data_IF_762382052821
#
_entry.id   IF_762382052821
#
_cell.length_a   1.000
_cell.length_b   1.000
_cell.length_c   1.000
_cell.angle_alpha   90.00
_cell.angle_beta   90.00
_cell.angle_gamma   90.00
#
_symmetry.space_group_name_H-M   'P 1'
#
loop_
_entity.id
_entity.type
_entity.pdbx_description
1 polymer ?
#
# COMPACT_ATOMS: atom_id res chain seq x y z
N UNK A 1 11.87 -6.81 19.02
CA UNK A 1 11.81 -5.67 18.28
C UNK A 1 10.88 -5.64 17.00
N UNK A 2 10.48 -4.23 16.67
CA UNK A 2 9.40 -4.05 16.02
C UNK A 2 9.57 -4.30 14.19
N UNK A 3 9.12 -4.97 13.84
CA UNK A 3 9.02 -5.64 12.35
C UNK A 3 8.31 -4.10 11.28
N UNK A 4 9.22 -3.44 10.67
CA UNK A 4 8.11 -2.41 10.13
C UNK A 4 7.27 -3.31 9.30
N UNK A 5 5.84 -2.40 9.14
CA UNK A 5 4.57 -3.12 8.71
C UNK A 5 4.37 -2.39 7.48
N UNK A 6 3.55 -3.43 6.74
CA UNK A 6 2.94 -2.87 5.69
C UNK A 6 1.09 -3.40 5.65
N UNK A 7 0.85 -2.68 4.70
CA UNK A 7 -0.42 -3.21 4.13
C UNK A 7 -0.61 -3.72 3.03
N UNK A 8 -1.36 -4.50 2.76
CA UNK A 8 -1.40 -4.68 1.25
C UNK A 8 -3.21 -4.73 0.78
N UNK A 9 -3.45 -3.48 -0.19
CA UNK A 9 -5.15 -3.77 0.05
C UNK A 9 -5.47 -3.81 -1.60
N UNK A 10 -6.19 -5.01 -1.83
CA UNK A 10 -5.98 -5.13 -2.91
C UNK A 10 -7.22 -6.43 -2.89
N UNK A 11 -8.28 -6.35 -3.84
CA UNK A 11 -9.37 -7.30 -4.01
C UNK A 11 -9.29 -8.64 -4.52
N UNK A 12 -8.38 -8.84 -5.60
CA UNK A 12 -7.24 -9.64 -6.29
C UNK A 12 -6.84 -10.47 -5.18
N UNK A 13 -7.18 -11.54 -5.00
CA UNK A 13 -6.66 -12.37 -4.09
C UNK A 13 -5.51 -13.15 -4.32
N UNK A 14 -4.94 -13.72 -5.69
CA UNK A 14 -4.27 -13.39 -6.15
C UNK A 14 -2.60 -12.72 -5.92
N UNK A 15 -3.05 -11.37 -6.63
CA UNK A 15 -1.87 -10.20 -5.77
C UNK A 15 -1.72 -10.16 -4.61
N UNK A 16 -3.10 -10.10 -3.58
CA UNK A 16 -2.82 -9.85 -2.65
C UNK A 16 -1.67 -10.42 -1.65
N UNK A 17 -1.81 -11.81 -2.01
CA UNK A 17 -1.60 -13.13 -1.45
C UNK A 17 0.24 -13.05 -1.59
N UNK A 18 0.07 -12.81 -3.02
CA UNK A 18 1.60 -13.15 -3.77
C UNK A 18 2.38 -11.90 -3.25
N UNK A 19 1.81 -10.50 -3.04
CA UNK A 19 2.59 -9.13 -2.19
C UNK A 19 2.57 -9.40 -0.70
N UNK A 20 2.06 -10.48 0.17
CA UNK A 20 1.97 -10.42 1.15
C UNK A 20 3.20 -11.42 1.63
N UNK A 21 3.51 -12.59 0.23
CA UNK A 21 4.49 -13.66 0.67
C UNK A 21 5.79 -12.84 0.30
N UNK A 22 5.84 -12.13 -0.75
CA UNK A 22 7.14 -11.34 -0.89
C UNK A 22 7.36 -10.50 0.34
N UNK A 23 6.63 -9.83 1.15
CA UNK A 23 7.21 -9.14 1.89
C UNK A 23 7.57 -9.66 3.31
N UNK A 24 6.14 -10.91 3.58
CA UNK A 24 6.93 -11.06 4.39
C UNK A 24 8.33 -11.66 4.62
N UNK A 25 8.46 -12.80 3.43
CA UNK A 25 9.60 -13.05 3.67
C UNK A 25 10.74 -12.20 3.48
N UNK A 26 10.48 -10.68 3.02
CA UNK A 26 11.80 -9.72 3.38
C UNK A 26 11.95 -9.28 4.83
N UNK A 27 11.07 -9.57 5.70
CA UNK A 27 10.87 -9.33 7.20
C UNK A 27 10.27 -8.40 7.47
N UNK A 28 9.40 -8.25 6.58
CA UNK A 28 7.87 -7.17 7.13
C UNK A 28 7.03 -7.77 7.87
N UNK A 29 6.72 -6.91 8.74
CA UNK A 29 5.38 -7.49 9.02
C UNK A 29 3.88 -7.53 8.21
N UNK A 30 3.63 -8.57 8.01
CA UNK A 30 2.02 -7.98 7.02
C UNK A 30 0.83 -8.30 6.82
N UNK A 31 -0.28 -7.49 6.44
CA UNK A 31 -1.34 -7.53 6.25
C UNK A 31 -2.31 -6.80 5.62
N UNK A 32 -3.16 -7.76 5.04
CA UNK A 32 -3.98 -7.88 4.10
C UNK A 32 -5.62 -7.22 4.40
N UNK A 33 -6.03 -6.32 3.26
CA UNK A 33 -7.29 -5.75 3.66
C UNK A 33 -7.97 -6.37 1.52
N UNK A 34 -9.03 -6.68 1.94
CA UNK A 34 -9.90 -7.27 0.61
C UNK A 34 -10.77 -5.46 0.13
N UNK A 35 -10.92 -5.03 0.94
CA UNK A 35 -11.70 -3.55 0.52
C UNK A 35 -11.09 -2.66 1.41
N UNK A 36 -12.03 -1.46 1.23
CA UNK A 36 -11.46 -0.13 1.51
C UNK A 36 -12.01 0.13 2.87
N UNK A 37 -12.89 -0.59 3.72
CA UNK A 37 -13.84 -0.74 5.20
C UNK A 37 -12.47 -1.45 5.82
N UNK A 38 -12.29 -2.73 5.81
CA UNK A 38 -11.16 -3.31 6.03
C UNK A 38 -9.94 -3.03 5.94
N UNK A 39 -9.37 -1.94 5.31
CA UNK A 39 -8.00 -1.54 4.85
C UNK A 39 -8.16 0.14 6.18
N UNK A 40 -9.15 0.96 6.09
CA UNK A 40 -8.93 2.05 7.12
C UNK A 40 -9.23 1.04 8.45
N UNK A 41 -10.00 0.30 8.88
CA UNK A 41 -9.84 -0.56 9.95
C UNK A 41 -8.10 -0.99 10.32
N UNK A 42 -7.06 -1.93 9.59
CA UNK A 42 -6.46 -2.20 9.86
C UNK A 42 -5.41 -0.92 10.14
N UNK A 43 -6.00 0.21 9.34
CA UNK A 43 -4.81 1.51 9.48
C UNK A 43 -5.18 2.10 10.79
N UNK A 44 -6.29 2.07 11.12
CA UNK A 44 -6.48 2.46 12.61
C UNK A 44 -6.19 1.45 13.45
N UNK A 45 -5.87 0.39 13.76
CA UNK A 45 -6.04 -0.87 14.95
C UNK A 45 -4.44 -0.93 15.03
N UNK A 46 -3.66 -1.11 13.23
CA UNK A 46 -2.60 -1.46 13.54
C UNK A 46 -1.52 -0.26 12.79
N UNK A 47 -1.71 0.82 13.13
CA UNK A 47 -0.96 1.73 12.51
C UNK A 47 0.41 1.18 11.32
N UNK A 48 0.05 0.64 10.27
CA UNK A 48 1.16 0.22 9.19
C UNK A 48 2.36 1.46 8.53
N UNK A 49 2.89 0.98 8.79
CA UNK A 49 4.44 1.80 8.16
C UNK A 49 4.16 3.09 6.49
N UNK A 50 3.69 1.46 5.75
CA UNK A 50 3.62 1.81 4.24
C UNK A 50 2.31 0.88 3.99
N UNK A 51 1.53 1.76 3.31
CA UNK A 51 0.31 0.55 2.12
C UNK A 51 0.47 0.75 1.16
N UNK A 52 0.00 -0.71 0.49
CA UNK A 52 0.37 -0.74 -0.93
C UNK A 52 -1.45 -0.84 -1.37
N UNK A 53 -1.59 0.08 -1.80
CA UNK A 53 -3.01 0.41 -2.18
C UNK A 53 -3.57 0.27 -4.06
N UNK A 54 -4.30 -0.76 -3.58
CA UNK A 54 -5.27 -0.60 -4.97
C UNK A 54 -6.12 0.19 -5.22
N UNK A 55 -5.98 1.00 -6.61
CA UNK A 55 -7.03 2.13 -6.46
C UNK A 55 -8.46 1.38 -7.19
N UNK A 56 -8.47 0.56 -7.69
CA UNK A 56 -9.61 0.00 -8.14
C UNK A 56 -10.09 -0.85 -7.53
N UNK A 57 -10.80 -1.19 -6.57
CA UNK A 57 -11.56 -1.77 -5.60
C UNK A 57 -12.79 -1.24 -5.63
N UNK A 58 -13.41 -2.49 -5.56
CA UNK A 58 -15.42 -2.22 -5.69
C UNK A 58 -15.55 -1.38 -4.44
N UNK A 59 -16.20 -0.62 -4.12
CA UNK A 59 -17.46 -0.59 -2.85
C UNK A 59 -16.85 0.96 -2.70
N UNK A 60 -15.23 1.60 -2.35
CA UNK A 60 -14.85 2.96 -2.16
C UNK A 60 -13.83 3.28 -3.43
N UNK A 61 -14.26 4.67 -3.48
CA UNK A 61 -13.01 5.03 -4.11
C UNK A 61 -11.70 4.98 -3.77
N UNK A 62 -10.73 4.78 -4.69
CA UNK A 62 -9.23 4.54 -3.79
C UNK A 62 -8.50 5.70 -3.75
N UNK A 63 -9.37 7.40 -4.06
CA UNK A 63 -9.35 8.60 -3.98
C UNK A 63 -9.39 8.80 -2.47
N UNK A 64 -10.97 8.18 -2.13
CA UNK A 64 -11.21 8.41 -0.94
C UNK A 64 -10.78 8.12 0.15
N UNK A 65 -10.25 6.70 -0.08
CA UNK A 65 -9.42 5.81 0.88
C UNK A 65 -8.30 6.00 1.51
N UNK A 66 -7.60 6.68 0.36
CA UNK A 66 -6.45 7.46 0.50
C UNK A 66 -6.64 8.46 0.92
N UNK A 67 -7.40 9.34 0.78
CA UNK A 67 -7.61 10.80 2.20
C UNK A 67 -8.05 10.61 3.31
N UNK A 68 -8.80 9.52 3.59
CA UNK A 68 -9.23 8.59 5.29
C UNK A 68 -7.56 8.08 5.58
N UNK A 69 -6.99 7.56 5.22
CA UNK A 69 -6.18 7.13 5.77
C UNK A 69 -4.96 8.04 6.36
N UNK A 70 -4.87 9.12 5.30
CA UNK A 70 -3.92 10.31 6.00
C UNK A 70 -4.37 11.56 6.93
N UNK A 71 -5.88 11.54 6.75
CA UNK A 71 -6.72 11.90 8.12
C UNK A 71 -6.47 10.89 9.35
N UNK A 72 -6.31 9.80 9.25
CA UNK A 72 -6.19 8.61 10.46
C UNK A 72 -4.43 8.71 10.80
N UNK A 73 -3.61 9.06 10.09
CA UNK A 73 -2.21 8.63 10.21
C UNK A 73 -1.46 10.19 9.07
N UNK A 74 -1.64 11.04 8.74
CA UNK A 74 -0.89 12.32 7.98
C UNK A 74 0.57 11.72 7.61
N UNK A 75 1.43 10.91 8.26
CA UNK A 75 2.31 10.68 8.63
C UNK A 75 2.79 9.24 7.24
N UNK A 76 1.92 8.22 6.76
CA UNK A 76 1.25 7.09 6.89
C UNK A 76 1.95 7.35 5.21
N UNK A 77 2.93 6.21 5.18
CA UNK A 77 3.16 6.07 3.80
C UNK A 77 2.65 5.33 2.92
N UNK A 78 2.09 5.85 1.39
CA UNK A 78 1.16 5.12 0.24
C UNK A 78 1.99 5.15 -0.96
N UNK A 79 2.11 3.57 -1.34
CA UNK A 79 1.67 3.41 -2.95
C UNK A 79 0.71 2.87 -3.43
N UNK A 80 0.70 3.72 -4.45
CA UNK A 80 -0.83 3.21 -5.00
C UNK A 80 -0.43 2.17 -6.64
N UNK A 81 -1.38 1.11 -6.50
CA UNK A 81 -1.69 0.59 -8.28
C UNK A 81 -2.54 0.94 -8.70
N UNK A 82 -2.65 1.07 -10.21
CA UNK A 82 -2.83 1.67 -10.76
C UNK A 82 -3.43 0.64 -12.44
N UNK A 83 -5.21 1.21 -12.51
CA UNK A 83 -4.61 0.47 -14.22
C UNK A 83 -4.01 1.31 -14.77
N UNK A 84 -3.12 0.55 -16.28
CA UNK A 84 -2.57 1.93 -17.14
C UNK A 84 -3.67 2.63 -17.91
N UNK A 85 -2.78 4.16 -17.79
CA UNK A 85 -3.87 5.14 -18.29
C UNK A 85 -4.39 6.19 -17.15
N UNK A 86 -4.20 5.91 -16.14
CA UNK A 86 -5.19 6.58 -15.16
C UNK A 86 -4.18 7.31 -14.25
N UNK A 87 -4.30 8.67 -15.69
CA UNK A 87 -3.17 9.66 -15.28
C UNK A 87 -3.33 10.81 -14.17
N UNK A 88 -5.13 11.30 -14.19
CA UNK A 88 -5.77 11.95 -13.53
C UNK A 88 -5.96 11.74 -12.03
N UNK A 89 -5.96 10.35 -11.81
CA UNK A 89 -6.24 9.41 -10.47
C UNK A 89 -4.52 9.57 -9.99
N UNK A 90 -3.64 9.24 -10.71
CA UNK A 90 -2.29 9.56 -10.66
C UNK A 90 -1.89 10.87 -9.69
N UNK A 91 -1.85 12.12 -10.65
CA UNK A 91 -1.71 13.09 -10.54
C UNK A 91 -2.56 13.76 -8.83
N UNK A 92 -3.67 13.35 -8.70
CA UNK A 92 -4.41 13.55 -7.66
C UNK A 92 -4.23 12.56 -6.41
N UNK A 93 -3.78 11.74 -6.62
CA UNK A 93 -3.39 10.44 -5.78
C UNK A 93 -1.68 11.37 -4.81
N UNK A 94 -0.62 11.94 -5.81
CA UNK A 94 0.14 12.93 -5.67
C UNK A 94 -0.12 13.54 -5.12
N UNK A 95 -0.84 14.49 -5.24
CA UNK A 95 -1.19 15.44 -4.57
C UNK A 95 -1.48 15.64 -2.82
N UNK A 96 -2.50 14.23 -2.90
CA UNK A 96 -2.53 14.14 -1.71
C UNK A 96 -1.26 12.72 -0.79
N UNK A 97 -0.26 13.06 -1.42
CA UNK A 97 0.94 12.45 -0.36
C UNK A 97 1.33 11.19 -0.73
N UNK A 98 0.87 10.64 -1.89
CA UNK A 98 1.24 9.03 -2.81
C UNK A 98 2.68 9.40 -2.95
N UNK A 99 3.62 8.67 -2.23
CA UNK A 99 4.60 8.15 -2.47
C UNK A 99 4.78 8.26 -4.29
N UNK A 100 4.41 7.09 -5.15
CA UNK A 100 4.59 6.62 -6.20
C UNK A 100 3.75 5.49 -6.42
N UNK A 101 3.38 5.25 -8.22
CA UNK A 101 2.84 4.40 -8.13
C UNK A 101 3.02 3.26 -9.31
N UNK A 102 2.50 2.11 -9.48
CA UNK A 102 2.85 1.17 -10.25
C UNK A 102 1.52 0.56 -10.95
N UNK A 103 1.58 0.50 -12.63
CA UNK A 103 0.45 0.14 -13.05
C UNK A 103 0.19 -1.39 -13.10
N UNK A 104 -0.47 -1.85 -13.54
CA UNK A 104 -1.17 -3.10 -13.44
C UNK A 104 -0.95 -3.57 -14.83
N UNK A 105 -0.02 -4.52 -15.20
CA UNK A 105 0.51 -5.88 -14.08
C UNK A 105 2.17 -4.96 -14.11
N UNK A 106 2.15 -5.16 -12.78
CA UNK A 106 3.65 -4.70 -12.21
C UNK A 106 4.81 -5.45 -12.26
N UNK A 107 5.89 -5.22 -12.35
CA UNK A 107 6.84 -5.87 -11.89
C UNK A 107 7.40 -6.08 -10.74
N UNK A 108 7.27 -7.34 -10.19
CA UNK A 108 7.46 -7.19 -8.46
C UNK A 108 8.90 -6.60 -7.74
N UNK A 109 10.15 -7.30 -8.48
CA UNK A 109 11.47 -6.36 -8.51
C UNK A 109 11.00 -4.88 -8.23
N UNK A 110 10.49 -4.04 -9.03
CA UNK A 110 10.07 -2.60 -9.02
C UNK A 110 9.76 -2.42 -7.84
N UNK A 111 8.50 -2.91 -7.48
CA UNK A 111 7.80 -2.95 -6.16
C UNK A 111 8.50 -3.27 -4.74
N UNK A 112 9.19 -4.03 -5.28
CA UNK A 112 10.04 -4.38 -3.90
C UNK A 112 11.24 -3.28 -3.42
N UNK A 113 12.04 -2.81 -4.61
CA UNK A 113 13.05 -1.53 -4.41
C UNK A 113 12.34 -0.50 -4.13
N UNK A 114 10.88 -0.31 -4.43
CA UNK A 114 10.21 0.46 -4.30
C UNK A 114 9.60 0.84 -2.40
N UNK A 115 9.76 0.36 -2.21
CA UNK A 115 9.22 -0.34 -0.76
C UNK A 115 10.44 -0.14 0.19
N UNK A 116 11.72 -0.77 -0.41
CA UNK A 116 12.81 -1.03 0.19
C UNK A 116 13.77 0.58 0.21
N UNK A 117 13.03 1.23 -0.63
CA UNK A 117 13.55 2.65 -0.31
C UNK A 117 13.05 3.64 0.51
N UNK A 118 11.37 3.85 0.47
CA UNK A 118 10.48 4.51 1.30
C UNK A 118 10.62 3.75 2.63
N UNK A 119 10.42 2.30 2.99
CA UNK A 119 10.67 1.78 4.49
C UNK A 119 11.23 0.44 4.29
N UNK A 120 13.03 1.27 4.66
CA UNK A 120 14.06 0.36 4.45
C UNK A 120 13.76 -0.38 5.61
N UNK A 121 14.29 -1.74 5.86
CA UNK A 121 13.89 -2.66 7.20
C UNK A 121 15.79 -2.55 8.05
N UNK A 122 15.05 -2.05 8.75
CA UNK A 122 16.04 -1.68 10.11
C UNK A 122 17.06 -2.55 10.64
N UNK A 123 18.32 -2.94 10.96
CA UNK A 123 19.42 -4.09 10.89
C UNK A 123 19.13 -3.57 12.21
N UNK A 124 19.50 -4.87 12.93
CA UNK A 124 19.70 -4.81 14.21
C UNK A 124 21.18 -5.23 14.80
N UNK A 125 22.01 -4.90 13.71
CA UNK A 125 23.46 -4.31 13.93
C UNK A 125 23.62 -4.95 15.35
#
# INVERSE_FOLDING_TARGET
MMNEKILIVDDQYGIRVLLNEVFNKEGYKTFQAANGIQALDIVKKQRPDLVLLDMKIPGMDGIEILKRMKVIDEEIRVIIMTAYGELDMIQESKELGALTHFAKPFDIDEIREAVKTYLPIKSNG
#
